data_IF_626309525758
#
_entry.id   IF_626309525758
#
_cell.length_a   1.000
_cell.length_b   1.000
_cell.length_c   1.000
_cell.angle_alpha   90.00
_cell.angle_beta   90.00
_cell.angle_gamma   90.00
#
_symmetry.space_group_name_H-M   'P 1'
#
loop_
_entity.id
_entity.type
_entity.pdbx_description
1 polymer ?
#
# COMPACT_ATOMS: atom_id res chain seq x y z
N UNK A 1 -35.04 3.95 12.54
CA UNK A 1 -33.82 4.05 12.15
C UNK A 1 -33.48 3.00 11.26
N UNK A 2 -32.97 2.72 10.13
CA UNK A 2 -32.82 1.65 9.27
C UNK A 2 -31.40 1.57 9.53
N UNK A 3 -30.64 0.60 9.81
CA UNK A 3 -28.95 0.32 9.51
C UNK A 3 -28.70 0.65 8.28
N UNK A 4 -27.57 1.58 8.29
CA UNK A 4 -27.10 2.07 6.46
C UNK A 4 -26.57 1.05 5.88
N UNK A 5 -27.24 0.81 4.84
CA UNK A 5 -26.55 -0.41 3.88
C UNK A 5 -25.27 -0.87 3.73
N UNK A 6 -25.09 -1.95 4.29
CA UNK A 6 -23.50 -2.32 4.17
C UNK A 6 -22.57 -1.63 2.88
N UNK A 7 -22.25 -0.73 2.74
CA UNK A 7 -21.20 -0.18 1.92
C UNK A 7 -20.18 -1.64 1.53
N UNK A 8 -20.18 -1.77 0.14
CA UNK A 8 -19.40 -3.15 -0.50
C UNK A 8 -17.98 -2.10 -0.55
N UNK A 9 -17.13 -2.97 0.40
CA UNK A 9 -15.57 -2.75 -0.19
C UNK A 9 -14.88 -3.47 -1.02
N UNK A 10 -13.77 -3.55 -1.76
CA UNK A 10 -12.82 -4.39 -2.29
C UNK A 10 -11.90 -4.49 -1.40
N UNK A 11 -11.18 -5.44 -0.41
CA UNK A 11 -10.30 -5.12 0.82
C UNK A 11 -9.14 -5.33 -0.06
N UNK A 12 -8.07 -4.42 -0.16
CA UNK A 12 -6.64 -4.65 -0.71
C UNK A 12 -5.88 -5.25 0.67
N UNK A 13 -5.44 -6.35 0.53
CA UNK A 13 -5.05 -6.66 2.00
C UNK A 13 -3.14 -5.78 1.97
N UNK A 14 -2.94 -5.47 2.74
CA UNK A 14 -1.06 -5.15 2.57
C UNK A 14 0.02 -5.75 4.07
N UNK A 15 0.84 -6.11 3.76
CA UNK A 15 1.67 -6.53 4.43
C UNK A 15 2.84 -5.87 4.05
N UNK A 16 4.44 -6.07 4.99
CA UNK A 16 5.60 -5.33 4.58
C UNK A 16 6.70 -6.20 5.01
N UNK A 17 7.75 -6.38 4.17
CA UNK A 17 8.99 -7.60 4.69
C UNK A 17 10.15 -6.74 4.62
N UNK A 18 11.10 -6.78 5.64
CA UNK A 18 11.04 -7.06 6.62
C UNK A 18 9.92 -6.52 7.56
N UNK A 19 9.11 -7.17 8.20
CA UNK A 19 8.22 -6.78 9.34
C UNK A 19 8.60 -5.87 10.18
N UNK A 20 9.97 -6.21 10.89
CA UNK A 20 10.27 -5.93 12.33
C UNK A 20 10.98 -4.70 12.64
N UNK A 21 11.56 -4.08 11.02
CA UNK A 21 12.64 -2.52 11.21
C UNK A 21 12.63 -2.10 10.33
N UNK A 22 11.37 -0.67 10.55
CA UNK A 22 11.03 0.39 9.48
C UNK A 22 12.54 1.38 9.88
N UNK A 23 13.91 1.26 9.89
CA UNK A 23 14.70 2.01 10.60
C UNK A 23 14.97 2.89 9.57
N UNK A 24 14.90 4.02 8.71
CA UNK A 24 14.88 4.48 7.65
C UNK A 24 16.67 5.11 7.08
N UNK A 25 17.69 3.90 7.80
CA UNK A 25 18.65 4.12 7.43
C UNK A 25 19.62 3.30 7.30
N UNK A 26 19.38 1.98 7.48
CA UNK A 26 19.56 0.71 7.37
C UNK A 26 19.67 1.09 5.25
N UNK A 27 20.64 -0.08 4.93
CA UNK A 27 20.92 -0.57 3.85
C UNK A 27 19.45 -1.71 3.24
N UNK A 28 19.02 -1.90 4.32
CA UNK A 28 17.68 -3.14 3.87
C UNK A 28 16.82 -2.83 2.76
N UNK A 29 16.31 -4.11 1.83
CA UNK A 29 15.41 -4.09 1.01
C UNK A 29 14.17 -4.13 1.97
N UNK A 30 13.05 -2.90 1.38
CA UNK A 30 11.80 -3.38 2.05
C UNK A 30 10.66 -3.56 0.72
N UNK A 31 9.83 -4.61 0.79
CA UNK A 31 8.95 -4.50 0.20
C UNK A 31 7.52 -4.76 0.45
N UNK A 32 6.92 -3.70 0.09
CA UNK A 32 5.23 -3.74 0.17
C UNK A 32 4.67 -4.32 -0.13
N UNK A 33 3.78 -5.24 -0.13
CA UNK A 33 2.29 -6.04 -0.80
C UNK A 33 1.26 -5.57 -0.92
N UNK A 34 0.49 -5.33 -1.37
CA UNK A 34 -0.59 -4.99 -1.59
C UNK A 34 -1.29 -6.41 -2.34
N UNK A 35 -2.86 -7.08 -1.95
CA UNK A 35 -2.82 -8.24 -2.43
C UNK A 35 -4.46 -7.75 -2.75
N UNK A 36 -5.24 -7.54 -3.69
CA UNK A 36 -6.46 -7.56 -4.44
C UNK A 36 -7.08 -8.89 -3.93
N UNK A 37 -8.27 -9.42 -3.04
CA UNK A 37 -8.46 -10.27 -3.03
C UNK A 37 -10.12 -10.74 -3.69
N UNK A 38 -10.30 -11.25 -4.90
CA UNK A 38 -10.92 -11.59 -5.83
C UNK A 38 -12.03 -12.26 -4.94
N UNK A 39 -11.41 -13.45 -3.89
CA UNK A 39 -11.90 -14.28 -3.01
C UNK A 39 -11.99 -14.48 -1.24
N UNK A 40 -12.67 -14.45 -0.67
CA UNK A 40 -12.38 -14.56 1.09
C UNK A 40 -12.07 -15.60 0.98
N UNK A 41 -11.77 -16.84 -0.01
CA UNK A 41 -11.47 -18.49 0.44
C UNK A 41 -9.81 -18.07 0.12
N UNK A 42 -8.91 -18.39 1.55
CA UNK A 42 -8.20 -18.91 0.46
C UNK A 42 -7.13 -20.31 1.53
N UNK A 43 -6.45 -20.56 0.88
CA UNK A 43 -6.32 -22.13 1.20
C UNK A 43 -6.00 -22.65 2.69
N UNK A 44 -6.93 -23.82 2.39
CA UNK A 44 -7.44 -24.15 3.88
C UNK A 44 -6.17 -25.32 4.55
N UNK A 45 -5.93 -24.75 5.88
CA UNK A 45 -5.38 -25.04 7.09
C UNK A 45 -3.72 -24.03 6.77
N UNK A 46 -3.73 -23.44 5.71
CA UNK A 46 -2.27 -22.79 5.10
C UNK A 46 -2.05 -21.88 6.73
N UNK A 47 -1.33 -21.40 7.09
CA UNK A 47 -0.87 -20.44 8.16
C UNK A 47 0.60 -19.47 7.75
N UNK A 48 0.16 -17.80 8.42
CA UNK A 48 1.44 -17.23 8.71
C UNK A 48 2.68 -17.30 7.93
N UNK A 49 3.32 -16.57 7.21
CA UNK A 49 4.90 -17.09 6.95
C UNK A 49 5.61 -16.33 8.91
N UNK A 50 6.13 -17.16 9.30
CA UNK A 50 7.07 -17.08 10.79
C UNK A 50 8.33 -17.58 10.58
N UNK A 51 8.90 -17.02 11.12
CA UNK A 51 10.59 -16.84 11.58
C UNK A 51 10.53 -18.03 12.56
N UNK A 52 9.90 -18.67 13.38
CA UNK A 52 9.86 -19.50 14.30
C UNK A 52 9.22 -21.38 13.62
N UNK A 53 8.56 -21.19 12.22
CA UNK A 53 8.05 -22.51 11.73
C UNK A 53 9.38 -22.92 10.85
N UNK A 54 9.52 -24.36 11.38
CA UNK A 54 10.33 -25.09 10.41
C UNK A 54 10.54 -25.05 9.00
N UNK A 55 11.83 -25.18 8.57
CA UNK A 55 11.83 -24.86 7.18
C UNK A 55 11.25 -25.84 6.26
N UNK A 56 10.66 -26.98 6.71
CA UNK A 56 10.18 -28.07 5.86
C UNK A 56 8.60 -27.58 5.18
N UNK A 57 8.17 -26.88 6.90
CA UNK A 57 6.55 -26.46 7.13
C UNK A 57 6.54 -25.60 5.61
N UNK A 58 7.29 -24.73 5.80
CA UNK A 58 7.67 -23.15 4.82
C UNK A 58 7.53 -23.64 3.35
N UNK A 59 8.58 -24.58 3.12
CA UNK A 59 8.17 -25.30 1.65
C UNK A 59 7.74 -25.53 1.28
N UNK A 60 6.71 -26.69 2.31
CA UNK A 60 5.75 -27.16 1.94
C UNK A 60 4.16 -26.11 1.55
N UNK A 61 4.29 -25.04 2.67
CA UNK A 61 3.31 -24.10 2.44
C UNK A 61 3.61 -23.20 1.15
N UNK A 62 4.81 -22.73 0.55
CA UNK A 62 5.03 -22.46 -0.59
C UNK A 62 4.47 -23.44 -1.90
N UNK A 63 4.83 -24.56 -2.13
CA UNK A 63 4.41 -25.86 -2.85
C UNK A 63 2.94 -25.86 -3.03
N UNK A 64 2.08 -25.25 -2.03
CA UNK A 64 0.99 -25.61 -1.81
C UNK A 64 -0.02 -24.52 -2.59
N UNK A 65 0.65 -23.34 -2.25
CA UNK A 65 0.50 -21.52 -3.02
C UNK A 65 0.40 -22.24 -4.38
N UNK A 66 1.92 -21.92 -4.83
CA UNK A 66 2.35 -22.28 -6.24
C UNK A 66 1.16 -23.23 -7.43
N UNK A 67 0.92 -24.36 -6.47
CA UNK A 67 -0.15 -25.45 -7.03
C UNK A 67 -1.19 -25.07 -7.46
N UNK A 68 -1.57 -24.49 -6.25
CA UNK A 68 -3.49 -23.54 -6.03
C UNK A 68 -3.22 -22.19 -6.94
N UNK A 69 -2.27 -21.64 -7.60
CA UNK A 69 -2.30 -20.73 -8.69
C UNK A 69 -2.07 -20.98 -9.72
N UNK A 70 -1.63 -22.14 -10.13
CA UNK A 70 -1.07 -22.85 -11.57
C UNK A 70 -2.27 -24.12 -11.43
N UNK A 71 -2.93 -24.20 -11.05
CA UNK A 71 -4.24 -24.66 -11.01
C UNK A 71 -5.62 -24.17 -11.23
N UNK A 72 -5.56 -23.21 -10.63
CA UNK A 72 -6.55 -22.06 -10.78
C UNK A 72 -7.43 -21.66 -9.63
N UNK A 73 -6.92 -22.90 -8.36
CA UNK A 73 -8.12 -22.97 -7.78
C UNK A 73 -7.69 -21.53 -6.24
N UNK A 74 -6.61 -21.09 -6.65
CA UNK A 74 -6.03 -19.42 -6.11
C UNK A 74 -6.35 -18.64 -7.31
N UNK A 75 -7.00 -17.55 -7.03
CA UNK A 75 -7.25 -16.20 -7.84
C UNK A 75 -7.19 -15.39 -7.22
N UNK A 76 -6.01 -14.53 -7.40
CA UNK A 76 -5.40 -13.46 -6.31
C UNK A 76 -4.14 -11.94 -7.38
N UNK A 77 -4.50 -10.90 -7.47
CA UNK A 77 -3.77 -9.93 -7.95
C UNK A 77 -2.71 -9.29 -7.05
N UNK A 78 -1.85 -9.28 -7.40
CA UNK A 78 -0.59 -9.17 -6.08
C UNK A 78 -0.34 -7.18 -6.91
N UNK A 79 0.38 -6.60 -6.01
CA UNK A 79 0.94 -5.20 -6.59
C UNK A 79 2.46 -5.21 -5.50
N UNK A 80 3.66 -5.28 -5.82
CA UNK A 80 4.73 -4.91 -4.51
C UNK A 80 5.29 -3.70 -5.25
N UNK A 81 5.37 -3.06 -4.03
CA UNK A 81 6.38 -1.65 -4.09
C UNK A 81 7.77 -1.96 -3.65
N UNK A 82 8.82 -1.46 -3.95
CA UNK A 82 10.21 -2.28 -3.28
C UNK A 82 11.07 -1.15 -3.47
N UNK A 83 12.00 -0.72 -2.36
CA UNK A 83 13.11 0.05 -2.68
C UNK A 83 13.84 0.05 -0.89
N UNK A 84 15.32 0.31 -0.98
CA UNK A 84 16.08 0.55 0.13
C UNK A 84 15.86 1.46 0.84
N UNK A 85 15.81 0.81 2.44
CA UNK A 85 16.05 1.90 3.80
C UNK A 85 16.94 3.35 3.42
N UNK A 86 18.20 3.48 2.88
CA UNK A 86 18.97 4.89 2.83
C UNK A 86 18.87 4.72 1.08
N UNK A 87 18.06 4.90 0.22
CA UNK A 87 17.19 5.05 -1.19
C UNK A 87 16.36 6.38 -1.21
N UNK A 88 14.90 5.72 -1.98
CA UNK A 88 14.58 6.65 -2.03
C UNK A 88 13.17 6.72 -0.87
N UNK A 89 12.71 5.53 -0.09
CA UNK A 89 12.00 5.32 1.22
C UNK A 89 12.73 6.28 2.31
N UNK A 90 14.14 6.45 2.31
CA UNK A 90 14.51 7.06 3.44
C UNK A 90 14.13 9.17 2.89
N UNK A 91 14.38 9.44 1.74
CA UNK A 91 13.49 10.54 1.10
C UNK A 91 12.44 10.88 1.73
N UNK A 92 11.59 9.81 1.31
CA UNK A 92 10.25 9.98 1.15
C UNK A 92 9.56 10.40 3.11
N UNK A 93 10.39 9.33 3.54
CA UNK A 93 10.49 9.36 5.13
C UNK A 93 10.64 11.04 5.79
N UNK A 94 11.65 10.74 5.61
CA UNK A 94 12.10 12.72 5.88
C UNK A 94 11.62 13.71 5.52
N UNK A 95 11.38 14.23 3.97
CA UNK A 95 10.71 15.11 3.41
C UNK A 95 9.16 15.22 3.55
N UNK A 96 8.25 13.90 3.76
CA UNK A 96 7.16 14.20 3.97
C UNK A 96 6.90 14.76 5.50
N UNK A 97 7.55 14.16 6.26
CA UNK A 97 6.93 14.53 7.52
C UNK A 97 7.66 15.76 8.12
N UNK A 98 8.99 16.50 7.55
CA UNK A 98 9.63 17.78 7.29
C UNK A 98 8.52 18.86 6.77
N UNK A 99 8.46 18.47 5.58
CA UNK A 99 7.60 19.50 4.51
C UNK A 99 6.00 19.75 5.34
N UNK A 100 5.67 18.55 6.04
CA UNK A 100 4.12 18.61 6.21
C UNK A 100 4.05 19.16 7.48
N UNK A 101 4.79 18.91 8.85
CA UNK A 101 5.02 19.00 9.55
C UNK A 101 4.57 20.16 10.65
N UNK A 102 4.69 21.61 9.62
CA UNK A 102 4.07 22.78 9.58
C UNK A 102 2.35 22.72 9.64
N UNK A 103 1.96 22.35 8.57
CA UNK A 103 0.44 22.45 7.55
C UNK A 103 0.06 21.43 8.79
N UNK A 104 0.17 20.49 9.79
CA UNK A 104 -0.28 19.35 9.93
C UNK A 104 0.15 19.90 12.20
N UNK A 105 0.38 21.38 12.02
CA UNK A 105 0.88 21.71 13.38
C UNK A 105 1.59 20.85 14.15
N UNK A 106 2.57 20.03 13.72
CA UNK A 106 3.32 18.78 14.07
C UNK A 106 4.79 19.71 14.55
N UNK A 107 5.19 18.97 15.69
CA UNK A 107 6.75 19.62 16.36
C UNK A 107 8.10 18.32 16.66
N UNK A 108 8.82 19.23 16.20
CA UNK A 108 9.89 17.65 16.41
C UNK A 108 10.31 18.32 18.24
N UNK A 109 10.22 17.18 19.06
CA UNK A 109 10.82 17.21 20.30
C UNK A 109 12.56 16.61 19.62
N UNK A 110 13.44 17.75 20.50
CA UNK A 110 14.80 17.57 20.62
C UNK A 110 15.40 17.32 21.54
N UNK A 111 16.37 16.36 21.53
CA UNK A 111 16.96 16.21 22.71
C UNK A 111 18.55 16.13 22.11
N UNK A 112 19.67 17.13 22.43
CA UNK A 112 21.11 17.28 21.79
C UNK A 112 20.65 17.73 20.70
N UNK A 113 19.99 18.57 20.20
CA UNK A 113 19.96 19.30 19.02
C UNK A 113 19.29 18.11 17.84
N UNK A 114 19.07 16.79 18.37
CA UNK A 114 18.39 15.64 17.52
C UNK A 114 16.63 15.31 17.97
N UNK A 115 16.21 15.31 16.66
CA UNK A 115 14.87 14.86 17.09
C UNK A 115 14.59 13.30 17.57
N UNK A 116 13.88 13.49 17.91
CA UNK A 116 13.68 11.71 19.26
C UNK A 116 12.31 11.47 19.25
N UNK A 117 11.26 12.31 19.12
CA UNK A 117 10.28 12.22 19.15
C UNK A 117 9.15 13.46 18.11
N UNK A 118 8.21 12.48 17.50
CA UNK A 118 7.09 13.84 16.94
C UNK A 118 6.18 14.34 17.69
N UNK A 119 5.50 15.51 18.28
CA UNK A 119 4.62 16.14 18.85
C UNK A 119 3.65 15.67 17.69
N UNK A 120 2.62 15.34 17.85
CA UNK A 120 1.37 16.02 17.02
C UNK A 120 -0.16 15.37 17.55
N UNK A 121 -1.24 16.33 17.41
CA UNK A 121 -2.32 16.16 17.81
C UNK A 121 -2.91 15.52 19.33
N UNK A 122 -1.62 16.31 20.44
CA UNK A 122 -1.50 15.86 21.59
C UNK A 122 -1.32 14.37 22.39
N UNK A 123 -0.66 13.74 20.85
CA UNK A 123 0.36 12.33 20.86
C UNK A 123 1.70 12.84 21.02
N UNK A 124 2.58 11.79 21.56
CA UNK A 124 3.96 11.79 21.29
C UNK A 124 4.62 10.54 20.11
N UNK A 125 5.12 10.51 18.99
CA UNK A 125 5.32 9.38 18.16
C UNK A 125 7.13 9.63 18.17
N UNK A 126 7.29 8.26 18.57
CA UNK A 126 9.23 7.80 18.75
C UNK A 126 9.40 8.21 17.13
N UNK A 127 10.45 8.64 16.66
CA UNK A 127 11.15 9.54 15.80
C UNK A 127 11.09 8.54 15.02
N UNK A 128 11.44 6.85 14.44
CA UNK A 128 11.20 5.55 13.84
C UNK A 128 10.45 5.61 13.24
N UNK A 129 9.36 5.79 14.48
CA UNK A 129 7.65 4.94 14.13
C UNK A 129 6.86 6.45 13.51
N UNK A 130 7.18 7.66 13.04
CA UNK A 130 6.58 8.80 12.62
C UNK A 130 7.20 8.53 10.90
N UNK A 131 8.58 8.51 11.03
CA UNK A 131 9.43 8.21 9.60
C UNK A 131 8.85 6.96 8.81
N UNK A 132 8.47 5.92 9.64
CA UNK A 132 8.02 4.39 9.19
C UNK A 132 6.78 4.70 8.85
N UNK A 133 5.66 5.23 9.33
CA UNK A 133 4.49 6.19 9.13
C UNK A 133 4.07 6.82 7.75
N UNK A 134 4.97 7.29 7.87
CA UNK A 134 5.56 8.34 6.48
C UNK A 134 5.82 7.70 5.39
N UNK A 135 6.82 6.76 5.40
CA UNK A 135 6.90 6.23 4.18
C UNK A 135 5.47 4.89 3.45
N UNK A 136 4.78 4.64 4.54
CA UNK A 136 3.42 4.08 4.31
C UNK A 136 2.23 4.96 3.89
N UNK A 137 2.83 6.22 4.20
CA UNK A 137 1.38 7.43 3.63
C UNK A 137 1.84 7.32 1.74
N UNK A 138 3.46 7.29 1.70
CA UNK A 138 3.52 7.47 0.31
C UNK A 138 3.17 6.53 -0.78
N UNK A 139 3.58 5.04 0.19
CA UNK A 139 3.27 3.99 -0.73
C UNK A 139 2.16 3.53 -0.81
N UNK A 140 1.01 3.82 0.08
CA UNK A 140 -0.63 3.40 -0.54
C UNK A 140 -1.11 4.08 -1.17
N UNK A 141 -0.93 5.20 -1.73
CA UNK A 141 -1.47 5.67 -3.08
C UNK A 141 -0.75 4.83 -4.27
N UNK A 142 0.38 4.22 -4.40
CA UNK A 142 0.60 4.09 -5.00
C UNK A 142 0.13 2.58 -5.29
N UNK A 143 -0.19 1.55 -4.14
CA UNK A 143 -1.19 0.50 -4.22
C UNK A 143 -2.49 0.48 -4.80
N UNK A 144 -2.93 1.43 -4.22
CA UNK A 144 -4.47 1.83 -4.29
C UNK A 144 -4.29 2.07 -5.99
N UNK A 145 -3.46 2.72 -6.69
CA UNK A 145 -3.60 3.46 -7.89
C UNK A 145 -3.21 1.97 -9.31
N UNK A 146 -2.41 1.38 -9.32
CA UNK A 146 -2.00 0.01 -9.26
C UNK A 146 -3.50 -0.77 -9.19
N UNK A 147 -4.15 -0.89 -8.10
CA UNK A 147 -5.16 -1.77 -7.67
C UNK A 147 -6.69 -1.29 -8.29
N UNK A 148 -6.67 -0.27 -8.52
CA UNK A 148 -7.88 0.85 -9.56
C UNK A 148 -7.61 0.15 -10.76
N UNK A 149 -6.16 0.33 -11.55
CA UNK A 149 -6.27 0.08 -12.95
C UNK A 149 -6.61 -2.07 -13.01
N UNK A 150 -6.11 -2.59 -12.12
CA UNK A 150 -6.56 -4.07 -12.36
C UNK A 150 -8.57 -4.19 -12.36
N UNK A 151 -9.36 -3.15 -10.96
CA UNK A 151 -10.35 -3.33 -11.04
C UNK A 151 -11.09 -2.71 -12.32
N UNK A 152 -10.17 -2.14 -13.56
CA UNK A 152 -11.11 -1.20 -14.47
C UNK A 152 -12.41 -1.39 -14.83
N UNK A 153 -12.93 -2.47 -14.88
CA UNK A 153 -14.69 -2.55 -15.22
C UNK A 153 -15.54 -2.73 -14.01
N UNK A 154 -15.14 -2.82 -12.99
CA UNK A 154 -16.21 -2.44 -11.79
C UNK A 154 -16.79 -1.51 -11.26
N UNK A 155 -17.53 -0.53 -11.70
CA UNK A 155 -18.42 0.61 -11.13
C UNK A 155 -19.36 1.12 -10.28
N UNK A 156 -19.29 1.86 -9.32
CA UNK A 156 -18.18 2.42 -8.54
C UNK A 156 -18.22 1.25 -6.94
N UNK A 157 -16.74 0.87 -6.81
CA UNK A 157 -16.48 0.31 -5.55
C UNK A 157 -15.23 1.03 -4.88
N UNK A 158 -15.74 1.39 -3.83
CA UNK A 158 -14.92 1.62 -2.51
C UNK A 158 -13.72 0.45 -2.34
N UNK A 159 -12.70 1.15 -2.10
CA UNK A 159 -11.64 0.26 -1.70
C UNK A 159 -11.06 0.99 -0.18
N UNK A 160 -11.23 -0.55 0.30
CA UNK A 160 -10.53 -0.54 1.69
C UNK A 160 -9.10 -1.09 1.73
N UNK A 161 -8.29 -0.35 2.26
CA UNK A 161 -6.52 -0.80 2.16
C UNK A 161 -6.33 -1.45 3.85
N UNK A 162 -6.10 -2.21 3.75
CA UNK A 162 -6.42 -2.92 5.17
C UNK A 162 -4.78 -3.48 5.06
N UNK A 163 -4.44 -2.82 6.53
CA UNK A 163 -3.26 -3.17 6.92
C UNK A 163 -2.95 -3.91 8.26
N UNK A 164 -1.88 -5.05 7.62
CA UNK A 164 -1.63 -5.93 8.91
C UNK A 164 -1.47 -5.74 10.44
N UNK A 165 -0.02 -4.81 10.13
CA UNK A 165 0.47 -4.41 11.52
C UNK A 165 0.94 -3.12 11.13
N UNK A 166 0.38 -2.18 11.17
CA UNK A 166 1.51 -0.97 11.77
C UNK A 166 2.10 -0.69 12.97
N UNK A 167 3.79 -0.02 12.32
CA UNK A 167 4.48 0.49 13.58
C UNK A 167 3.55 1.14 14.94
N UNK A 168 3.57 0.35 15.84
CA UNK A 168 2.50 0.75 16.82
C UNK A 168 1.09 1.15 16.94
N UNK A 169 0.67 -0.34 15.80
CA UNK A 169 -0.69 -0.31 15.57
C UNK A 169 -1.87 0.31 16.54
N UNK A 170 -1.97 1.77 16.35
CA UNK A 170 -3.25 2.34 16.68
C UNK A 170 -4.11 3.09 15.74
N UNK A 171 -5.42 3.25 15.92
CA UNK A 171 -5.72 4.50 15.49
C UNK A 171 -5.08 5.65 15.04
N UNK A 172 -4.26 5.91 16.07
CA UNK A 172 -3.93 7.06 15.90
C UNK A 172 -2.31 7.00 15.21
N UNK A 173 -2.30 5.91 14.65
CA UNK A 173 -0.88 5.82 13.19
C UNK A 173 -1.76 5.98 12.30
N UNK A 174 -2.70 5.07 11.93
CA UNK A 174 -3.72 5.48 10.73
C UNK A 174 -4.45 7.06 10.33
N UNK A 175 -4.54 7.43 11.78
CA UNK A 175 -5.00 8.69 11.56
C UNK A 175 -3.79 10.31 11.18
N UNK A 176 -2.61 9.76 11.57
CA UNK A 176 -1.51 10.68 11.21
C UNK A 176 -0.97 10.11 9.98
N UNK A 177 -1.05 8.74 9.42
CA UNK A 177 -1.07 8.92 8.20
C UNK A 177 -1.99 8.87 6.95
N UNK A 178 -3.44 9.43 7.20
CA UNK A 178 -4.68 9.93 6.82
C UNK A 178 -4.20 11.43 6.66
N UNK A 179 -3.73 11.97 7.76
CA UNK A 179 -3.18 13.27 7.94
C UNK A 179 -2.00 13.82 6.78
N UNK A 180 -1.20 12.88 6.74
CA UNK A 180 0.07 13.11 5.72
C UNK A 180 0.09 12.71 4.40
N UNK A 181 -1.31 11.94 3.70
CA UNK A 181 -2.12 11.63 3.10
C UNK A 181 -2.72 13.08 2.34
N UNK A 182 -3.52 14.00 3.52
CA UNK A 182 -4.07 14.61 2.90
C UNK A 182 -3.07 16.04 3.46
N UNK A 183 -2.30 16.37 3.45
CA UNK A 183 -1.22 17.46 3.91
C UNK A 183 -0.58 17.35 2.37
N UNK A 184 0.18 16.46 1.92
CA UNK A 184 1.04 16.14 1.12
C UNK A 184 0.92 16.78 -0.13
N UNK A 185 0.93 17.62 -1.07
CA UNK A 185 0.40 18.03 -2.39
C UNK A 185 0.52 16.91 -3.45
N UNK A 186 2.09 16.03 -3.48
CA UNK A 186 2.36 14.97 -4.23
C UNK A 186 1.37 14.04 -4.07
N UNK A 187 1.04 13.19 -2.81
CA UNK A 187 0.63 12.42 -2.39
C UNK A 187 -0.59 12.70 -2.66
N UNK A 188 -1.54 13.63 -2.08
CA UNK A 188 -2.98 14.03 -2.60
C UNK A 188 -3.36 13.64 -4.17
N UNK A 189 -2.46 14.39 -4.94
CA UNK A 189 -2.07 14.07 -6.63
C UNK A 189 -2.56 13.06 -6.54
N UNK A 190 -1.73 12.22 -6.41
CA UNK A 190 -1.89 10.40 -6.60
C UNK A 190 -3.16 10.01 -5.83
N UNK A 191 -3.64 10.50 -5.13
CA UNK A 191 -4.79 9.68 -4.07
C UNK A 191 -5.76 10.33 -5.18
N UNK A 192 -6.17 11.53 -5.36
CA UNK A 192 -6.81 12.11 -6.24
C UNK A 192 -7.35 11.51 -7.53
N UNK A 193 -5.93 11.23 -8.07
CA UNK A 193 -6.18 10.70 -9.54
C UNK A 193 -7.06 9.10 -9.83
N UNK A 194 -6.34 8.44 -8.27
CA UNK A 194 -7.31 7.30 -7.97
C UNK A 194 -8.90 7.65 -7.90
N UNK A 195 -9.78 9.09 -7.53
CA UNK A 195 -10.80 9.19 -7.47
C UNK A 195 -11.90 9.21 -8.64
N UNK A 196 -10.69 10.21 -9.86
CA UNK A 196 -11.11 10.46 -11.46
C UNK A 196 -11.64 8.99 -11.90
N UNK A 197 -11.18 7.95 -11.63
CA UNK A 197 -11.33 6.41 -12.17
C UNK A 197 -12.77 6.16 -11.27
N UNK A 198 -13.35 6.75 -10.43
CA UNK A 198 -14.57 6.14 -9.72
C UNK A 198 -14.47 5.24 -8.30
N UNK A 199 -12.82 5.37 -8.10
CA UNK A 199 -12.73 4.36 -6.82
C UNK A 199 -12.49 5.52 -5.69
N UNK A 200 -13.08 5.16 -4.39
CA UNK A 200 -12.80 6.09 -3.38
C UNK A 200 -11.98 4.92 -2.49
N UNK A 201 -10.60 5.52 -2.01
CA UNK A 201 -10.15 4.98 -0.89
C UNK A 201 -10.13 5.01 0.64
N UNK A 202 -10.14 4.03 1.28
CA UNK A 202 -10.00 4.19 2.87
C UNK A 202 -8.99 3.38 3.49
N UNK A 203 -8.39 4.22 4.42
CA UNK A 203 -7.26 3.14 5.16
C UNK A 203 -7.84 2.53 5.98
N UNK A 204 -7.46 0.94 6.82
CA UNK A 204 -8.18 0.67 7.83
C UNK A 204 -6.98 -0.65 8.24
N UNK A 205 -7.38 -0.88 9.57
CA UNK A 205 -6.67 -2.10 9.66
C UNK A 205 -7.26 -3.52 10.10
N UNK A 206 -6.70 -4.66 9.49
CA UNK A 206 -7.32 -5.79 9.23
C UNK A 206 -8.70 -5.73 10.20
N UNK A 207 -8.36 -5.78 11.58
CA UNK A 207 -9.61 -5.47 12.78
C UNK A 207 -10.54 -4.89 12.24
N UNK A 208 -10.73 -4.18 11.58
CA UNK A 208 -11.68 -2.96 11.26
C UNK A 208 -12.42 -3.40 9.58
N UNK A 209 -11.91 -4.54 9.46
CA UNK A 209 -12.49 -5.23 8.00
C UNK A 209 -13.28 -6.30 8.57
N UNK A 210 -15.19 -6.08 8.65
CA UNK A 210 -16.07 -7.46 8.80
C UNK A 210 -16.52 -7.98 6.82
N UNK A 211 -16.32 -9.23 7.22
CA UNK A 211 -16.52 -9.73 5.98
C UNK A 211 -18.41 -10.23 5.90
N UNK A 212 -18.74 -9.90 5.00
CA UNK A 212 -20.52 -10.10 5.52
C UNK A 212 -21.03 -10.95 6.15
N UNK A 213 -20.02 -11.76 6.57
CA UNK A 213 -20.90 -12.87 7.30
C UNK A 213 -19.84 -12.52 8.56
N UNK A 214 -21.28 -12.21 9.89
CA UNK A 214 -20.82 -12.14 11.15
C UNK A 214 -19.77 -12.70 12.20
N UNK A 215 -18.93 -13.17 11.67
CA UNK A 215 -17.67 -14.40 11.85
C UNK A 215 -16.99 -12.96 12.29
N UNK A 216 -16.53 -12.69 13.61
CA UNK A 216 -15.34 -11.94 13.44
C UNK A 216 -14.44 -13.23 13.98
N UNK A 217 -13.36 -13.43 12.52
CA UNK A 217 -12.01 -13.71 12.24
C UNK A 217 -10.74 -12.83 12.65
N UNK A 218 -9.92 -13.28 13.48
CA UNK A 218 -8.99 -12.53 14.24
C UNK A 218 -8.05 -11.96 12.78
N UNK A 219 -7.52 -11.38 12.90
CA UNK A 219 -6.78 -10.57 11.52
C UNK A 219 -5.17 -11.61 11.06
N UNK A 220 -5.05 -12.17 12.09
CA UNK A 220 -3.96 -13.16 12.08
C UNK A 220 -4.51 -14.80 11.83
N UNK A 221 -5.82 -14.35 11.66
CA UNK A 221 -6.20 -16.04 10.98
C UNK A 221 -7.36 -15.75 9.79
N UNK A 222 -7.26 -14.72 9.22
CA UNK A 222 -7.89 -14.00 7.99
C UNK A 222 -6.89 -14.73 6.86
N UNK A 223 -7.43 -15.46 6.20
CA UNK A 223 -6.63 -16.72 5.22
C UNK A 223 -6.49 -15.35 3.68
N UNK A 224 -6.42 -14.36 4.12
CA UNK A 224 -6.07 -13.37 3.15
C UNK A 224 -4.76 -12.41 3.94
N UNK A 225 -4.67 -12.21 5.00
CA UNK A 225 -3.31 -12.06 5.79
C UNK A 225 -2.55 -12.95 5.39
N UNK A 226 -3.11 -14.32 5.73
CA UNK A 226 -2.48 -15.01 5.75
C UNK A 226 -1.38 -14.92 4.21
N UNK A 227 -2.19 -14.95 2.68
CA UNK A 227 -1.53 -15.34 1.71
C UNK A 227 -0.69 -13.85 1.43
N UNK A 228 -1.34 -12.64 2.09
CA UNK A 228 -0.42 -11.56 1.68
C UNK A 228 1.15 -11.40 2.35
N UNK A 229 1.12 -12.31 3.60
CA UNK A 229 2.44 -12.16 4.52
C UNK A 229 2.91 -13.04 3.44
N UNK A 230 2.78 -14.08 2.78
CA UNK A 230 3.57 -14.97 1.98
C UNK A 230 3.84 -14.39 0.67
N UNK A 231 3.34 -13.89 0.03
CA UNK A 231 3.26 -13.18 -1.41
C UNK A 231 4.59 -11.79 -0.83
N UNK A 232 4.54 -10.88 0.67
CA UNK A 232 5.66 -10.40 0.94
C UNK A 232 6.59 -10.78 0.79
N UNK A 233 6.85 -12.09 1.64
CA UNK A 233 8.00 -13.05 1.31
C UNK A 233 8.29 -13.39 0.27
N UNK A 234 7.95 -13.97 -0.50
CA UNK A 234 7.95 -13.72 -2.22
C UNK A 234 8.66 -12.95 -2.75
N UNK A 235 7.70 -12.00 -2.70
CA UNK A 235 8.55 -10.70 -3.36
C UNK A 235 10.04 -10.26 -2.60
N UNK A 236 10.30 -10.53 -1.32
CA UNK A 236 11.78 -10.21 -0.82
C UNK A 236 12.69 -11.43 -1.55
N UNK A 237 11.92 -12.86 -1.72
CA UNK A 237 12.79 -13.91 -2.24
C UNK A 237 13.09 -13.62 -3.79
N UNK A 238 12.31 -12.59 -5.00
CA UNK A 238 12.74 -12.30 -5.77
C UNK A 238 13.78 -10.87 -5.71
N UNK A 239 13.25 -10.12 -5.04
CA UNK A 239 14.39 -8.51 -5.21
C UNK A 239 15.43 -8.57 -4.23
N UNK A 240 15.56 -9.32 -3.32
CA UNK A 240 16.53 -9.01 -2.00
C UNK A 240 17.26 -10.48 -1.51
N UNK A 241 17.16 -12.10 -2.33
CA UNK A 241 17.37 -13.02 -1.62
C UNK A 241 18.16 -13.16 -0.75
N UNK A 242 19.47 -12.51 -0.87
CA UNK A 242 20.30 -12.60 0.52
C UNK A 242 20.05 -11.69 2.00
N UNK A 243 18.74 -10.88 2.09
CA UNK A 243 18.10 -10.52 3.29
C UNK A 243 17.47 -11.35 3.45
N UNK A 244 16.24 -12.58 2.39
CA UNK A 244 16.07 -13.53 3.26
C UNK A 244 16.58 -14.57 4.00
N UNK A 245 17.99 -15.22 3.16
CA UNK A 245 18.36 -16.14 3.48
C UNK A 245 18.97 -15.91 4.88
N UNK A 246 19.31 -14.68 4.89
CA UNK A 246 19.98 -13.89 6.35
C UNK A 246 19.18 -14.12 7.17
N UNK A 247 17.99 -13.42 7.33
CA UNK A 247 16.51 -13.66 8.35
C UNK A 247 16.27 -14.69 8.35
N UNK A 248 15.88 -16.33 7.56
CA UNK A 248 15.66 -17.16 7.43
C UNK A 248 16.29 -18.66 7.57
N UNK A 249 17.97 -18.16 7.08
CA UNK A 249 18.58 -19.63 7.48
C UNK A 249 18.16 -20.06 6.20
N UNK A 250 17.52 -19.45 5.12
CA UNK A 250 17.68 -20.82 3.86
C UNK A 250 18.60 -21.16 2.83
N UNK A 251 18.69 -21.52 2.79
CA UNK A 251 19.61 -22.08 1.45
C UNK A 251 19.01 -21.66 0.19
N UNK A 252 19.82 -21.15 -1.16
CA UNK A 252 19.63 -20.05 -2.79
C UNK A 252 18.18 -21.42 -2.97
N UNK A 253 18.44 -22.93 -3.28
CA UNK A 253 17.30 -23.71 -3.48
C UNK A 253 15.78 -23.65 -2.99
N UNK A 254 16.14 -23.10 -1.54
CA UNK A 254 15.07 -22.85 -0.32
C UNK A 254 14.27 -21.46 -1.05
N UNK A 255 14.94 -20.56 -1.03
CA UNK A 255 14.93 -19.18 -1.43
C UNK A 255 13.84 -19.01 -2.49
N UNK A 256 14.36 -19.69 -4.20
CA UNK A 256 14.28 -20.32 -5.32
C UNK A 256 12.69 -20.93 -5.28
N UNK A 257 12.51 -22.02 -3.77
CA UNK A 257 10.87 -22.21 -4.27
C UNK A 257 10.24 -20.96 -3.46
N UNK A 258 10.87 -20.27 -2.54
CA UNK A 258 9.78 -19.52 -1.81
C UNK A 258 9.23 -18.02 -3.41
N UNK A 259 10.86 -18.18 -3.73
CA UNK A 259 10.12 -16.97 -4.74
C UNK A 259 9.04 -17.39 -6.23
N UNK A 260 8.68 -18.69 -6.26
CA UNK A 260 8.14 -19.93 -7.36
C UNK A 260 7.16 -18.78 -7.18
N UNK A 261 6.47 -18.50 -5.57
CA UNK A 261 4.92 -18.06 -5.78
C UNK A 261 4.93 -16.99 -6.46
N UNK A 262 5.63 -16.10 -6.58
CA UNK A 262 5.75 -14.67 -7.34
C UNK A 262 5.93 -14.68 -8.76
N UNK A 263 6.22 -16.28 -9.33
CA UNK A 263 6.79 -16.02 -10.85
C UNK A 263 4.97 -16.97 -11.18
N UNK A 264 4.70 -17.79 -10.03
CA UNK A 264 3.07 -18.36 -10.13
C UNK A 264 2.34 -17.48 -10.31
N UNK A 265 2.34 -16.13 -9.31
CA UNK A 265 0.74 -14.95 -9.60
C UNK A 265 1.09 -14.47 -10.91
N UNK A 266 2.77 -13.98 -11.45
CA UNK A 266 3.01 -13.24 -12.71
C UNK A 266 2.52 -14.16 -13.88
N UNK A 267 2.46 -15.44 -13.98
CA UNK A 267 2.08 -16.25 -14.71
C UNK A 267 0.87 -17.10 -15.03
N UNK A 268 0.20 -17.00 -13.75
CA UNK A 268 -1.41 -17.03 -13.41
C UNK A 268 -2.36 -16.25 -12.86
N UNK A 269 -2.02 -15.24 -12.48
CA UNK A 269 -2.63 -13.94 -11.81
C UNK A 269 -2.55 -12.74 -12.79
N UNK A 270 -2.76 -11.67 -12.02
CA UNK A 270 -1.71 -10.38 -12.73
C UNK A 270 -1.25 -9.95 -11.12
N UNK A 271 0.51 -9.49 -11.92
CA UNK A 271 1.57 -9.26 -10.65
C UNK A 271 1.78 -7.57 -11.35
N UNK A 272 2.31 -6.76 -10.26
CA UNK A 272 3.01 -5.70 -10.40
C UNK A 272 3.88 -5.73 -9.17
N UNK A 273 5.31 -5.59 -10.14
CA UNK A 273 6.45 -4.92 -9.17
C UNK A 273 7.22 -3.42 -9.31
N UNK A 274 7.15 -3.03 -8.65
CA UNK A 274 7.12 -1.52 -8.65
C UNK A 274 8.64 -1.13 -7.95
N UNK A 275 9.52 -1.10 -8.51
CA UNK A 275 11.04 -0.42 -7.49
C UNK A 275 11.02 0.90 -7.60
N UNK A 276 10.72 1.55 -6.31
CA UNK A 276 10.93 2.89 -6.13
C UNK A 276 12.36 3.86 -6.42
N UNK A 277 13.34 2.83 -6.31
CA UNK A 277 14.81 2.81 -6.65
C UNK A 277 15.34 3.00 -7.83
N UNK A 278 14.58 2.01 -8.59
CA UNK A 278 14.56 2.64 -10.20
C UNK A 278 14.70 3.91 -10.93
N UNK A 279 15.76 4.24 -10.96
CA UNK A 279 16.30 5.51 -12.13
C UNK A 279 15.58 6.21 -12.93
N UNK A 280 15.42 5.19 -13.84
CA UNK A 280 14.42 5.32 -14.75
C UNK A 280 12.83 5.72 -14.22
N UNK A 281 12.28 4.76 -13.28
CA UNK A 281 11.30 5.11 -13.02
C UNK A 281 10.62 5.96 -11.55
N UNK A 282 12.13 6.87 -11.06
CA UNK A 282 12.20 7.93 -10.56
C UNK A 282 11.69 8.83 -11.22
N UNK A 283 12.74 9.05 -12.75
CA UNK A 283 12.34 9.84 -13.57
C UNK A 283 10.92 9.67 -14.55
N UNK A 284 10.27 8.46 -14.29
CA UNK A 284 8.81 8.32 -15.22
C UNK A 284 7.85 8.70 -13.95
N UNK A 285 8.18 8.34 -12.66
CA UNK A 285 7.03 8.85 -11.81
C UNK A 285 7.29 10.47 -11.83
N UNK A 286 7.82 11.28 -11.97
CA UNK A 286 8.47 12.91 -11.91
C UNK A 286 7.48 13.29 -13.14
N UNK A 287 8.38 12.57 -14.28
CA UNK A 287 7.36 12.65 -15.32
C UNK A 287 6.06 12.78 -16.06
N UNK A 288 5.77 11.36 -15.85
CA UNK A 288 4.56 11.36 -15.51
C UNK A 288 3.28 12.00 -14.79
N UNK A 289 3.85 12.53 -13.41
CA UNK A 289 3.08 13.13 -12.63
C UNK A 289 3.24 14.41 -13.14
N UNK A 290 4.14 15.06 -13.64
CA UNK A 290 4.36 16.53 -14.24
C UNK A 290 3.75 16.66 -15.89
N UNK A 291 3.64 15.30 -16.76
CA UNK A 291 3.19 15.69 -18.01
C UNK A 291 1.51 15.00 -18.21
N UNK A 292 1.00 14.92 -17.04
CA UNK A 292 -0.48 14.70 -17.15
C UNK A 292 -1.16 15.90 -16.25
N UNK A 293 -0.25 17.14 -15.40
CA UNK A 293 -0.68 18.38 -15.22
C UNK A 293 -0.93 18.97 -16.08
N UNK A 294 -0.19 19.17 -16.84
CA UNK A 294 0.08 20.20 -18.33
C UNK A 294 -1.22 19.67 -19.00
N UNK A 295 -1.75 17.84 -19.40
CA UNK A 295 -2.45 17.81 -20.61
C UNK A 295 -4.29 18.27 -19.72
N UNK A 296 -4.20 18.53 -18.51
CA UNK A 296 -5.61 18.81 -17.80
C UNK A 296 -5.56 20.24 -17.28
N UNK A 297 -4.57 21.28 -17.73
CA UNK A 297 -4.89 22.64 -18.09
C UNK A 297 -5.33 23.13 -19.31
N UNK A 298 -4.64 22.01 -20.17
CA UNK A 298 -5.21 22.41 -21.81
C UNK A 298 -6.79 22.12 -21.94
N UNK A 299 -7.06 21.00 -21.66
CA UNK A 299 -8.80 20.17 -21.23
C UNK A 299 -9.20 20.92 -20.57
N UNK A 300 -9.33 21.96 -19.27
CA UNK A 300 -9.99 22.91 -18.66
C UNK A 300 -10.31 24.09 -19.34
N UNK A 301 -9.06 24.57 -20.45
CA UNK A 301 -8.97 25.38 -21.02
C UNK A 301 -10.15 25.98 -21.77
N UNK A 302 -10.32 24.92 -23.01
CA UNK A 302 -10.86 24.21 -23.89
C UNK A 302 -12.25 24.35 -23.50
N UNK A 303 -12.60 23.32 -22.54
CA UNK A 303 -13.97 23.47 -21.81
C UNK A 303 -14.30 25.09 -21.23
N UNK A 304 -13.45 25.57 -20.47
CA UNK A 304 -14.26 26.89 -20.49
C UNK A 304 -14.38 28.36 -21.63
N UNK A 305 -13.54 27.91 -22.78
CA UNK A 305 -14.36 28.13 -23.61
C UNK A 305 -14.98 27.99 -24.71
N UNK A 306 -15.41 26.97 -24.43
CA UNK A 306 -16.87 26.36 -24.98
C UNK A 306 -17.99 26.56 -24.23
N UNK A 307 -17.98 26.70 -22.64
CA UNK A 307 -18.57 27.38 -21.90
C UNK A 307 -19.15 28.91 -21.83
N UNK A 308 -18.39 29.46 -22.69
CA UNK A 308 -18.26 30.80 -22.46
C UNK A 308 -18.97 31.79 -23.99
N UNK A 309 -19.14 30.38 -24.88
CA UNK A 309 -19.76 30.42 -26.12
C UNK A 309 -21.21 30.13 -26.38
N UNK A 310 -21.32 29.33 -24.93
CA UNK A 310 -22.93 29.13 -24.66
C UNK A 310 -23.68 30.12 -24.49
N UNK A 311 -24.82 30.44 -25.22
CA UNK A 311 -25.10 31.72 -25.00
C UNK A 311 -26.59 31.47 -23.74
N UNK A 312 -26.61 30.78 -23.15
CA UNK A 312 -27.86 30.36 -22.17
C UNK A 312 -27.54 30.59 -21.03
N UNK A 313 -26.32 30.87 -20.38
CA UNK A 313 -25.79 31.05 -19.17
C UNK A 313 -26.37 32.23 -18.58
N UNK A 314 -26.13 33.13 -19.63
CA UNK A 314 -26.51 35.03 -19.34
C UNK A 314 -28.13 34.87 -18.93
N UNK A 315 -28.37 34.50 -17.65
CA UNK A 315 -29.94 34.98 -17.22
C UNK A 315 -30.02 36.14 -17.33
N UNK A 316 -30.56 36.90 -18.03
CA UNK A 316 -30.89 37.98 -17.94
C UNK A 316 -32.12 38.12 -17.36
N UNK A 317 -32.11 38.42 -15.95
CA UNK A 317 -33.44 38.97 -14.92
C UNK A 317 -33.33 40.88 -15.24
N UNK A 318 -33.83 41.11 -16.42
CA UNK A 318 -34.46 42.46 -16.59
C UNK A 318 -35.39 42.80 -15.73
N UNK A 319 -35.90 43.36 -14.62
CA UNK A 319 -37.05 44.12 -14.19
C UNK A 319 -37.70 44.81 -15.20
#
# INVERSE_FOLDING_TARGET
MEAPAAQHYIPIFIDVKPSEDLRPLTGQTMCFVGMLANSMEGIAGLKQFKKTRTIKRKLKAANRIVEALSDGSLALDGIAVTGKMNGHFAHWACDAVDRNRNELEGEWQLEDGKPTHLLWNGHSYPRDTALGLSIYANMLPIIGLQSARLCKNEYPKHMKLALDQLPHCSERGTSFMDALLGSDKDIQSMWDRNRKWGHTFELGVFESYRAQDANTITAKEHPNSVLVDWLAASCMAKVDPEQLKAESGFTDDQVAIIAEIWDALNHHGSSEMINVDDAELAKMVTAHAAKHYDSSLDTASENSELVNQTPEARGETSK
#
